data_IF_497564267705
#
_entry.id   IF_497564267705
#
_cell.length_a   1.000
_cell.length_b   1.000
_cell.length_c   1.000
_cell.angle_alpha   90.00
_cell.angle_beta   90.00
_cell.angle_gamma   90.00
#
_symmetry.space_group_name_H-M   'P 1'
#
loop_
_entity.id
_entity.type
_entity.pdbx_description
1 polymer ?
#
# COMPACT_ATOMS: atom_id res chain seq x y z
N UNK A 1 25.86 10.91 -2.00
CA UNK A 1 25.20 9.85 -1.06
C UNK A 1 23.77 10.19 -1.38
N UNK A 2 23.15 9.73 -2.20
CA UNK A 2 21.32 9.75 -2.46
C UNK A 2 20.83 9.26 -1.13
N UNK A 3 20.46 10.27 -0.15
CA UNK A 3 19.38 10.00 0.65
C UNK A 3 18.33 8.82 0.51
N UNK A 4 18.39 7.79 0.97
CA UNK A 4 17.56 6.33 0.89
C UNK A 4 15.87 6.78 0.95
N UNK A 5 15.11 6.86 0.34
CA UNK A 5 13.90 7.08 0.52
C UNK A 5 13.25 6.28 1.72
N UNK A 6 12.71 6.88 2.48
CA UNK A 6 12.47 6.39 3.77
C UNK A 6 10.95 6.16 3.88
N UNK A 7 10.40 5.18 3.82
CA UNK A 7 8.71 4.67 3.68
C UNK A 7 8.65 4.45 4.85
N UNK A 8 6.78 5.25 5.47
CA UNK A 8 6.71 5.27 6.54
C UNK A 8 5.08 4.66 6.33
N UNK A 9 5.23 3.51 7.27
CA UNK A 9 3.63 3.42 7.14
C UNK A 9 3.03 4.21 8.33
N UNK A 10 1.58 4.60 7.47
CA UNK A 10 1.01 5.73 8.49
C UNK A 10 -0.37 4.97 8.67
N UNK A 11 -1.24 4.06 8.48
CA UNK A 11 -2.16 3.59 8.89
C UNK A 11 -2.69 2.09 8.46
N UNK A 12 -2.35 1.17 9.63
CA UNK A 12 -2.29 -0.32 9.34
C UNK A 12 -4.11 -0.86 9.56
N UNK A 13 -4.99 -1.32 8.82
CA UNK A 13 -5.79 -2.15 8.89
C UNK A 13 -5.80 -3.76 9.02
N UNK A 14 -6.60 -3.99 9.81
CA UNK A 14 -6.38 -5.18 10.19
C UNK A 14 -7.48 -6.39 10.05
N UNK A 15 -8.43 -5.93 8.81
CA UNK A 15 -9.91 -6.48 8.46
C UNK A 15 -10.30 -5.52 7.22
N UNK A 16 -10.51 -6.74 6.31
CA UNK A 16 -11.72 -6.32 5.37
C UNK A 16 -12.22 -5.39 5.80
N UNK A 17 -13.17 -5.19 6.58
CA UNK A 17 -14.08 -4.64 6.40
C UNK A 17 -13.40 -3.10 7.11
N UNK A 18 -13.08 -2.76 7.87
CA UNK A 18 -12.42 -1.46 8.44
C UNK A 18 -11.62 -0.73 7.07
N UNK A 19 -10.70 -1.86 6.08
CA UNK A 19 -9.95 -1.10 5.49
C UNK A 19 -10.89 -0.80 4.02
N UNK A 20 -12.41 -1.46 4.09
CA UNK A 20 -13.32 -1.09 3.44
C UNK A 20 -13.83 0.38 3.41
N UNK A 21 -13.83 1.06 4.64
CA UNK A 21 -14.25 1.81 5.20
C UNK A 21 -13.33 3.52 5.24
N UNK A 22 -12.23 2.78 5.91
CA UNK A 22 -11.14 3.87 5.79
C UNK A 22 -10.34 4.35 4.98
N UNK A 23 -9.88 3.52 4.03
CA UNK A 23 -9.05 3.77 2.74
C UNK A 23 -9.83 4.79 2.12
N UNK A 24 -11.48 4.73 1.54
CA UNK A 24 -11.95 5.57 0.92
C UNK A 24 -11.69 7.07 1.65
N UNK A 25 -11.72 7.27 2.75
CA UNK A 25 -11.54 8.78 3.53
C UNK A 25 -10.27 9.16 2.92
N UNK A 26 -9.31 8.57 3.48
CA UNK A 26 -7.86 8.70 3.15
C UNK A 26 -7.24 9.02 2.09
N UNK A 27 -7.85 8.46 1.23
CA UNK A 27 -7.82 8.81 -0.05
C UNK A 27 -8.73 10.15 -0.88
N UNK A 28 -9.52 10.81 -0.35
CA UNK A 28 -10.11 11.76 -0.60
C UNK A 28 -10.02 12.91 0.53
N UNK A 29 -8.91 12.46 1.16
CA UNK A 29 -8.22 13.94 1.55
C UNK A 29 -7.69 14.70 1.62
N UNK A 30 -7.92 15.71 0.73
CA UNK A 30 -7.30 16.67 0.00
C UNK A 30 -6.16 17.58 1.49
N UNK A 31 -5.04 17.37 0.97
CA UNK A 31 -4.17 17.98 2.39
C UNK A 31 -4.52 19.26 1.99
N UNK A 32 -4.22 19.66 3.97
CA UNK A 32 -4.32 20.63 4.48
C UNK A 32 -3.17 21.35 4.34
N UNK A 33 -2.74 22.68 3.71
CA UNK A 33 -1.72 23.37 3.30
C UNK A 33 -0.92 23.93 4.12
N UNK A 34 -1.87 23.45 5.77
CA UNK A 34 -0.89 23.68 6.93
C UNK A 34 0.18 22.75 7.02
N UNK A 35 1.33 22.71 7.32
CA UNK A 35 2.29 22.17 8.10
C UNK A 35 2.18 21.99 9.63
N UNK A 36 1.77 20.97 10.26
CA UNK A 36 1.66 20.37 11.39
C UNK A 36 0.55 19.36 11.58
N UNK A 37 0.72 18.26 11.74
CA UNK A 37 0.55 16.84 12.21
C UNK A 37 -0.64 16.37 11.60
N UNK A 38 -0.18 15.01 11.25
CA UNK A 38 -1.17 13.87 11.17
C UNK A 38 -2.49 14.10 10.01
N UNK A 39 -2.14 13.98 8.65
CA UNK A 39 -3.25 13.82 7.97
C UNK A 39 -2.33 13.64 6.84
N UNK A 40 -1.62 13.09 6.40
CA UNK A 40 -1.45 12.61 4.86
C UNK A 40 -2.05 11.40 3.94
N UNK A 41 -2.52 11.81 3.19
CA UNK A 41 -3.00 11.07 1.76
C UNK A 41 -2.12 10.21 1.31
N UNK A 42 -1.93 8.79 2.12
CA UNK A 42 -0.96 8.04 1.44
C UNK A 42 -0.51 7.89 -0.38
N UNK A 43 0.74 7.25 -0.20
CA UNK A 43 0.99 7.39 -1.44
C UNK A 43 0.86 5.83 -2.46
N UNK A 44 1.16 4.84 -1.41
CA UNK A 44 0.81 3.57 -1.97
C UNK A 44 -0.23 2.88 -0.74
N UNK A 45 -1.13 1.85 -1.37
CA UNK A 45 -1.96 0.77 -0.45
C UNK A 45 -1.17 -0.37 -0.59
N UNK A 46 -0.56 -0.95 0.95
CA UNK A 46 -0.20 -2.25 0.69
C UNK A 46 -1.06 -3.24 0.85
N UNK A 47 -1.63 -4.29 0.53
CA UNK A 47 -3.11 -5.47 0.88
C UNK A 47 -1.45 -6.85 0.92
N UNK A 48 -1.97 -7.28 2.60
CA UNK A 48 -0.81 -8.46 3.13
C UNK A 48 -1.64 -9.77 2.37
N UNK A 49 -0.64 -10.86 2.49
CA UNK A 49 -1.39 -12.30 2.55
C UNK A 49 -2.22 -12.66 2.07
N UNK A 50 -2.99 -12.56 3.67
CA UNK A 50 -3.94 -12.82 4.31
C UNK A 50 -5.20 -12.20 3.72
N UNK A 51 -5.39 -11.21 3.05
CA UNK A 51 -6.27 -10.33 1.87
C UNK A 51 -6.82 -11.30 0.87
N UNK A 52 -7.93 -11.52 0.62
CA UNK A 52 -7.87 -12.44 -0.60
C UNK A 52 -8.40 -11.00 -2.11
N UNK A 53 -8.21 -12.15 -2.96
CA UNK A 53 -7.94 -10.97 -4.54
C UNK A 53 -9.66 -10.14 -4.02
N UNK A 54 -10.97 -11.08 -3.78
CA UNK A 54 -12.33 -10.14 -3.64
C UNK A 54 -11.77 -9.18 -2.82
N UNK A 55 -11.62 -9.30 -1.90
CA UNK A 55 -11.24 -8.20 -0.51
C UNK A 55 -10.32 -7.04 -1.35
N UNK A 56 -9.59 -7.35 -2.09
CA UNK A 56 -8.64 -5.88 -2.93
C UNK A 56 -9.45 -5.43 -3.84
N UNK A 57 -10.50 -5.90 -4.55
CA UNK A 57 -11.57 -5.94 -5.41
C UNK A 57 -12.45 -4.68 -5.05
N UNK A 58 -13.00 -5.67 -3.99
CA UNK A 58 -14.07 -4.53 -2.83
C UNK A 58 -13.23 -3.22 -2.81
N UNK A 59 -12.01 -3.30 -1.85
CA UNK A 59 -11.71 -2.04 -1.03
C UNK A 59 -11.34 -0.67 -2.25
N UNK A 60 -10.51 -1.52 -3.09
CA UNK A 60 -10.23 -0.36 -4.50
C UNK A 60 -11.71 -0.22 -5.31
N UNK A 61 -12.52 -0.45 -5.29
CA UNK A 61 -13.86 -0.67 -5.69
C UNK A 61 -14.12 0.50 -5.07
N UNK A 62 -14.42 0.55 -3.65
CA UNK A 62 -15.14 1.43 -2.79
C UNK A 62 -13.99 2.93 -2.64
N UNK A 63 -12.89 2.47 -2.91
CA UNK A 63 -11.84 3.66 -3.00
C UNK A 63 -12.05 4.62 -4.13
N UNK A 64 -12.72 4.18 -5.31
CA UNK A 64 -12.49 4.97 -6.29
C UNK A 64 -13.74 6.20 -6.47
N UNK A 65 -13.53 7.56 -7.15
CA UNK A 65 -14.53 8.57 -7.59
C UNK A 65 -13.42 9.67 -7.96
N UNK A 66 -14.15 10.86 -8.42
CA UNK A 66 -13.52 12.14 -8.73
C UNK A 66 -12.46 12.49 -7.71
N UNK A 67 -12.71 12.82 -6.44
CA UNK A 67 -12.23 13.15 -5.43
C UNK A 67 -11.24 12.16 -4.52
N UNK A 68 -10.80 11.38 -5.48
CA UNK A 68 -9.84 10.25 -4.84
C UNK A 68 -8.77 10.34 -5.61
N UNK A 69 -7.65 10.58 -4.55
CA UNK A 69 -6.19 10.60 -4.99
C UNK A 69 -5.79 9.21 -5.52
N UNK A 70 -5.38 9.46 -7.33
CA UNK A 70 -4.86 8.15 -7.24
C UNK A 70 -3.69 7.59 -6.93
N UNK A 71 -3.40 6.19 -6.54
CA UNK A 71 -2.18 5.56 -5.51
C UNK A 71 -2.26 4.25 -5.92
N UNK A 72 -0.90 3.96 -6.12
CA UNK A 72 -0.39 2.31 -6.33
C UNK A 72 -0.95 2.00 -5.35
N UNK A 73 -1.38 0.40 -5.82
CA UNK A 73 -1.90 -1.25 -4.96
C UNK A 73 -0.68 -2.08 -5.13
N UNK A 74 -0.30 -2.33 -4.13
CA UNK A 74 0.70 -3.27 -4.01
C UNK A 74 -0.27 -4.58 -2.99
N UNK A 75 -0.21 -6.03 -3.84
CA UNK A 75 -0.46 -6.51 -3.22
C UNK A 75 0.30 -8.19 -3.30
N UNK A 76 0.60 -8.62 -1.75
CA UNK A 76 1.55 -9.79 -1.63
C UNK A 76 0.75 -10.97 -2.04
N UNK A 77 1.60 -11.27 -2.95
CA UNK A 77 1.57 -12.64 -3.68
C UNK A 77 2.41 -13.98 -3.06
N UNK A 78 1.69 -14.36 -2.43
CA UNK A 78 2.47 -15.96 -1.36
C UNK A 78 3.08 -16.81 -2.91
N UNK A 79 2.70 -16.91 -3.58
CA UNK A 79 3.67 -18.17 -4.76
C UNK A 79 5.03 -17.42 -5.03
N UNK A 80 5.17 -15.98 -4.65
CA UNK A 80 6.48 -15.18 -4.80
C UNK A 80 7.42 -15.71 -3.33
N UNK A 81 7.11 -16.03 -2.55
CA UNK A 81 7.34 -16.53 -1.17
C UNK A 81 7.77 -17.88 -1.12
N UNK A 82 9.19 -17.86 -1.53
CA UNK A 82 9.67 -20.03 -1.12
C UNK A 82 8.89 -20.21 -0.18
N UNK A 83 8.22 -21.71 -0.55
CA UNK A 83 7.56 -22.50 0.25
C UNK A 83 8.68 -23.07 1.45
N UNK A 84 10.01 -23.15 1.37
CA UNK A 84 11.00 -23.26 1.85
C UNK A 84 11.09 -22.03 3.38
N UNK A 85 10.64 -20.49 3.35
CA UNK A 85 10.61 -19.87 4.35
C UNK A 85 9.31 -20.22 5.43
N UNK A 86 9.55 -20.53 6.16
CA UNK A 86 8.55 -20.63 7.42
C UNK A 86 7.86 -19.62 7.70
N UNK A 87 6.10 -19.49 8.17
CA UNK A 87 5.81 -18.29 8.73
C UNK A 87 5.86 -17.63 9.90
N UNK A 88 6.95 -16.67 9.60
CA UNK A 88 7.23 -15.95 10.71
C UNK A 88 8.33 -14.74 10.90
N UNK A 89 9.56 -14.26 11.25
CA UNK A 89 9.75 -12.92 11.22
C UNK A 89 11.03 -12.80 10.17
N UNK A 90 11.45 -14.06 9.16
CA UNK A 90 11.94 -13.81 8.65
C UNK A 90 11.16 -13.74 6.60
N UNK A 91 10.00 -14.61 7.18
CA UNK A 91 8.98 -13.97 5.90
C UNK A 91 8.43 -12.39 6.12
N UNK A 92 8.11 -12.29 7.25
CA UNK A 92 8.19 -10.81 7.48
C UNK A 92 8.87 -9.89 6.80
N UNK A 93 10.15 -10.02 6.89
CA UNK A 93 11.60 -9.69 6.04
C UNK A 93 11.41 -9.69 4.69
N UNK A 94 11.26 -10.64 4.42
CA UNK A 94 10.99 -11.09 2.77
C UNK A 94 10.57 -10.16 2.21
N UNK A 95 9.07 -10.21 2.75
CA UNK A 95 8.01 -9.57 2.03
C UNK A 95 8.24 -8.08 2.22
N UNK A 96 8.51 -7.35 3.29
CA UNK A 96 8.63 -5.87 3.54
C UNK A 96 9.81 -5.46 2.63
N UNK A 97 10.99 -6.59 2.20
CA UNK A 97 12.54 -5.78 1.40
C UNK A 97 11.20 -5.83 -0.47
N UNK A 98 10.69 -6.73 -0.79
CA UNK A 98 10.10 -6.89 -1.91
C UNK A 98 9.05 -5.55 -1.89
N UNK A 99 8.22 -5.23 -1.00
CA UNK A 99 7.34 -3.99 -0.92
C UNK A 99 8.02 -3.08 -1.48
N UNK A 100 9.53 -2.80 0.00
CA UNK A 100 10.78 -1.66 -0.51
C UNK A 100 10.84 -1.46 -1.78
N UNK A 101 11.43 -2.65 -2.18
CA UNK A 101 12.48 -2.64 -3.53
C UNK A 101 11.42 -2.28 -4.55
N UNK A 102 10.05 -2.52 -4.62
CA UNK A 102 9.13 -1.94 -5.67
C UNK A 102 8.17 -0.80 -5.21
N UNK A 103 8.40 -0.09 -3.93
CA UNK A 103 7.98 0.93 -4.52
C UNK A 103 8.67 2.22 -4.72
N UNK A 104 10.47 1.89 -4.15
CA UNK A 104 11.55 2.44 -4.51
C UNK A 104 11.53 2.41 -6.21
N UNK A 105 10.87 1.41 -6.84
CA UNK A 105 10.63 1.54 -8.52
C UNK A 105 9.84 2.26 -9.18
N UNK A 106 8.79 2.12 -8.48
CA UNK A 106 7.63 3.29 -8.51
C UNK A 106 8.09 4.59 -8.36
N UNK A 107 8.56 5.25 -6.75
CA UNK A 107 9.17 6.19 -7.11
C UNK A 107 9.35 6.63 -7.81
N UNK A 108 10.92 5.73 -8.50
CA UNK A 108 11.74 6.20 -8.93
C UNK A 108 11.15 6.99 -11.47
N UNK A 109 10.19 5.67 -11.46
CA UNK A 109 9.29 5.22 -12.85
C UNK A 109 8.38 6.50 -13.08
N UNK A 110 7.88 6.95 -11.93
CA UNK A 110 6.80 8.31 -11.71
C UNK A 110 5.42 7.50 -11.74
N UNK A 111 5.29 6.40 -11.21
CA UNK A 111 4.39 5.02 -11.15
C UNK A 111 3.51 4.75 -9.69
N UNK A 112 4.10 5.93 -8.93
CA UNK A 112 3.18 5.66 -7.28
C UNK A 112 2.19 6.76 -7.14
N UNK A 113 1.61 7.20 -8.25
CA UNK A 113 0.61 8.17 -8.11
C UNK A 113 -0.40 7.63 -9.24
N UNK A 114 -0.54 6.16 -9.79
CA UNK A 114 -1.14 5.55 -10.83
C UNK A 114 -2.21 4.55 -10.19
N UNK A 115 -3.18 4.27 -10.25
CA UNK A 115 -4.15 3.21 -9.99
C UNK A 115 -4.12 2.29 -10.49
N UNK A 116 -2.82 1.20 -10.38
CA UNK A 116 -2.44 0.25 -10.56
C UNK A 116 -2.09 -0.77 -9.51
N UNK A 117 -2.80 -2.05 -10.30
CA UNK A 117 -2.16 -2.95 -9.25
C UNK A 117 -1.19 -3.92 -9.37
N UNK A 118 0.10 -3.93 -8.02
CA UNK A 118 1.75 -4.66 -8.71
C UNK A 118 1.20 -6.00 -7.65
N UNK A 119 1.53 -7.12 -7.97
CA UNK A 119 2.02 -8.24 -7.26
C UNK A 119 3.16 -8.34 -6.92
N UNK A 120 3.94 -8.49 -5.25
CA UNK A 120 4.85 -8.49 -5.23
C UNK A 120 5.19 -9.73 -4.16
#
# INVERSE_FOLDING_TARGET
>A
MIDGVHHIVTHLFLSPATAKNEIPALLRQTGSTTSTESGNSPAAIIMGGGYTQTDLEEIRAASQGPDAKPVAWLKVDPAKTPSSIPVGPEYGRAVAKRTKDRLDELVRDGGIDRDEVHFI
#
